data_IF_786597900560
#
_entry.id   IF_786597900560
#
_cell.length_a   1.000
_cell.length_b   1.000
_cell.length_c   1.000
_cell.angle_alpha   90.00
_cell.angle_beta   90.00
_cell.angle_gamma   90.00
#
_symmetry.space_group_name_H-M   'P 1'
#
loop_
_entity.id
_entity.type
_entity.pdbx_description
1 polymer ?
#
# COMPACT_ATOMS: atom_id res chain seq x y z
N UNK A 1 15.77 33.15 -8.00
CA UNK A 1 15.92 33.15 -9.05
C UNK A 1 16.80 34.73 -9.07
N UNK A 2 17.81 35.03 -10.32
CA UNK A 2 19.04 35.59 -9.74
C UNK A 2 18.13 37.15 -10.71
N UNK A 3 18.14 38.29 -9.87
CA UNK A 3 18.39 39.63 -10.15
C UNK A 3 18.75 40.47 -11.16
N UNK A 4 19.72 39.62 -12.20
CA UNK A 4 19.82 39.45 -13.37
C UNK A 4 18.98 38.74 -14.46
N UNK A 5 18.02 38.51 -14.22
CA UNK A 5 16.69 38.02 -14.95
C UNK A 5 15.78 39.02 -14.79
N UNK A 6 15.67 39.40 -13.89
CA UNK A 6 14.70 40.61 -13.27
C UNK A 6 14.75 41.98 -14.32
N UNK A 7 16.26 41.95 -13.78
CA UNK A 7 17.71 43.35 -14.76
C UNK A 7 16.57 43.16 -16.48
N UNK A 8 17.37 42.03 -16.94
CA UNK A 8 16.97 41.80 -18.55
C UNK A 8 15.52 41.69 -18.84
N UNK A 9 14.25 41.22 -18.33
CA UNK A 9 12.88 41.61 -18.61
C UNK A 9 12.75 43.04 -18.30
N UNK A 10 12.93 43.84 -17.46
CA UNK A 10 13.18 45.28 -16.68
C UNK A 10 13.72 45.97 -18.54
N UNK A 11 14.72 45.75 -18.85
CA UNK A 11 15.44 46.23 -19.67
C UNK A 11 15.15 45.74 -21.23
N UNK A 12 13.94 44.68 -21.38
CA UNK A 12 13.46 44.25 -22.83
C UNK A 12 12.40 45.10 -22.52
N UNK A 13 11.67 45.26 -21.62
CA UNK A 13 10.05 46.50 -20.95
C UNK A 13 10.53 47.70 -21.79
N UNK A 14 11.58 48.39 -21.21
CA UNK A 14 11.85 49.60 -21.64
C UNK A 14 12.62 49.78 -22.94
N UNK A 15 12.84 49.20 -23.35
CA UNK A 15 13.45 49.04 -25.32
C UNK A 15 12.00 48.68 -25.83
N UNK A 16 10.98 48.39 -25.27
CA UNK A 16 9.90 47.88 -26.20
C UNK A 16 8.68 49.23 -26.93
N UNK A 17 8.52 50.03 -25.17
CA UNK A 17 8.01 51.29 -25.29
C UNK A 17 8.80 52.58 -26.09
N UNK A 18 9.73 52.22 -26.10
CA UNK A 18 10.50 53.08 -27.49
C UNK A 18 10.16 53.09 -29.30
N UNK A 19 9.90 52.16 -29.18
CA UNK A 19 9.60 51.64 -30.88
C UNK A 19 8.13 50.87 -30.75
N UNK A 20 7.04 51.94 -31.49
CA UNK A 20 6.42 50.89 -31.88
C UNK A 20 4.62 51.70 -31.35
N UNK A 21 4.45 52.75 -31.84
CA UNK A 21 2.57 52.18 -31.65
C UNK A 21 1.32 51.62 -32.30
N UNK A 22 1.37 50.40 -31.88
CA UNK A 22 0.26 49.84 -32.93
C UNK A 22 -0.59 48.58 -32.09
N UNK A 23 -1.52 48.59 -32.22
CA UNK A 23 -2.23 47.21 -31.48
C UNK A 23 -1.71 45.84 -31.30
N UNK A 24 -0.97 45.51 -32.73
CA UNK A 24 -0.15 44.08 -33.07
C UNK A 24 1.09 43.61 -32.10
N UNK A 25 1.57 45.19 -31.73
CA UNK A 25 2.52 44.71 -30.89
C UNK A 25 2.31 44.86 -29.72
N UNK A 26 1.50 44.67 -28.63
CA UNK A 26 0.39 44.71 -27.30
C UNK A 26 0.43 43.20 -27.34
N UNK A 27 -0.04 42.44 -28.26
CA UNK A 27 -0.51 40.99 -28.83
C UNK A 27 0.39 40.06 -28.47
N UNK A 28 2.07 40.39 -29.48
CA UNK A 28 2.92 39.46 -29.39
C UNK A 28 4.05 40.09 -27.81
N UNK A 29 3.52 41.28 -27.23
CA UNK A 29 4.32 41.34 -26.06
C UNK A 29 2.51 41.00 -24.95
N UNK A 30 1.90 40.69 -25.05
CA UNK A 30 1.43 39.95 -24.47
C UNK A 30 1.45 38.34 -24.51
N UNK A 31 1.39 37.79 -25.61
CA UNK A 31 2.41 36.68 -26.19
C UNK A 31 3.39 36.14 -25.72
N UNK A 32 4.28 36.58 -25.62
CA UNK A 32 5.84 36.71 -25.33
C UNK A 32 5.78 36.67 -23.28
N UNK A 33 5.43 37.76 -23.17
CA UNK A 33 5.09 37.73 -21.55
C UNK A 33 4.42 36.72 -21.40
N UNK A 34 3.04 36.07 -21.81
CA UNK A 34 2.42 34.95 -21.37
C UNK A 34 3.77 33.72 -21.91
N UNK A 35 4.36 33.60 -22.79
CA UNK A 35 5.21 32.65 -22.96
C UNK A 35 6.46 32.88 -21.97
N UNK A 36 6.80 33.74 -21.35
CA UNK A 36 8.24 33.98 -20.42
C UNK A 36 7.11 33.69 -18.95
N UNK A 37 6.28 34.06 -18.75
CA UNK A 37 5.63 33.53 -17.57
C UNK A 37 4.87 32.09 -17.69
N UNK A 38 4.80 31.45 -18.65
CA UNK A 38 4.55 30.49 -18.81
C UNK A 38 5.22 29.62 -17.80
N UNK A 39 4.75 29.09 -16.91
CA UNK A 39 5.59 28.15 -15.86
C UNK A 39 5.78 29.74 -14.56
N UNK A 40 5.18 30.37 -14.75
CA UNK A 40 5.46 31.06 -13.50
C UNK A 40 4.37 30.44 -12.34
N UNK A 41 4.69 30.78 -11.61
CA UNK A 41 3.28 30.16 -9.81
C UNK A 41 2.21 31.51 -10.16
N UNK A 42 0.88 30.68 -10.46
CA UNK A 42 -0.06 31.71 -10.34
C UNK A 42 0.02 32.51 -9.32
N UNK A 43 -0.53 33.76 -9.38
CA UNK A 43 -0.11 34.52 -7.83
C UNK A 43 -1.24 34.13 -7.10
N UNK A 44 -1.15 33.87 -5.58
CA UNK A 44 -2.15 33.37 -4.51
C UNK A 44 -3.26 34.66 -4.71
N UNK A 45 -3.14 35.47 -4.79
CA UNK A 45 -4.95 36.43 -4.73
C UNK A 45 -5.25 35.61 -5.89
N UNK A 46 -5.02 35.14 -6.52
CA UNK A 46 -5.52 34.57 -7.87
C UNK A 46 -6.35 33.05 -7.89
N UNK A 47 -5.86 32.15 -7.02
CA UNK A 47 -6.38 31.01 -6.31
C UNK A 47 -7.47 31.46 -5.96
N UNK A 48 -8.34 30.23 -5.73
CA UNK A 48 -9.79 29.97 -4.47
C UNK A 48 -8.87 29.95 -3.41
N UNK A 49 -10.01 29.62 -2.75
CA UNK A 49 -9.66 29.55 -0.89
C UNK A 49 -8.63 28.04 -0.56
N UNK A 50 -9.81 27.04 -1.70
CA UNK A 50 -8.71 25.57 -1.64
C UNK A 50 -7.82 25.53 -1.93
N UNK A 51 -7.43 26.27 -3.02
CA UNK A 51 -6.29 25.82 -4.26
C UNK A 51 -5.15 26.97 -3.25
N UNK A 52 -5.24 27.26 -2.27
CA UNK A 52 -4.46 28.35 -1.88
C UNK A 52 -4.30 28.34 -0.92
N UNK A 53 -4.75 27.56 0.13
CA UNK A 53 -4.68 26.60 1.45
C UNK A 53 -3.97 25.27 1.24
N UNK A 54 -3.88 24.76 -0.15
CA UNK A 54 -3.10 23.37 -0.56
C UNK A 54 -1.33 24.05 -1.16
N UNK A 55 -1.66 25.79 -1.39
CA UNK A 55 -0.19 26.11 -1.85
C UNK A 55 0.81 26.47 -0.78
N UNK A 56 1.64 26.07 -0.25
CA UNK A 56 2.53 26.32 0.64
C UNK A 56 2.71 27.34 0.55
N UNK A 57 3.75 27.88 -0.49
CA UNK A 57 3.56 29.53 -0.94
C UNK A 57 3.14 30.51 -0.45
N UNK A 58 1.64 29.95 -0.51
CA UNK A 58 1.02 31.20 -0.12
C UNK A 58 0.63 31.12 1.31
N UNK A 59 0.70 31.01 2.21
CA UNK A 59 1.35 30.86 3.53
C UNK A 59 0.52 29.64 4.36
N UNK A 60 0.76 29.27 5.65
CA UNK A 60 -0.26 28.16 6.22
C UNK A 60 -1.48 28.20 6.39
N UNK A 61 -1.59 27.33 6.38
CA UNK A 61 -3.43 27.45 6.50
C UNK A 61 -4.15 27.65 7.32
N UNK A 62 -5.38 28.25 7.57
CA UNK A 62 -5.59 28.96 8.66
C UNK A 62 -7.35 28.46 8.63
N UNK A 63 -7.43 28.09 10.17
CA UNK A 63 -9.00 27.43 10.09
C UNK A 63 -10.19 28.69 10.01
N UNK A 64 -11.00 28.22 9.37
CA UNK A 64 -12.39 29.11 8.61
C UNK A 64 -11.83 29.69 7.66
N UNK A 65 -10.97 29.61 6.86
CA UNK A 65 -10.05 30.47 5.61
C UNK A 65 -10.96 29.66 4.26
N UNK A 66 -11.35 28.56 4.23
CA UNK A 66 -12.41 27.89 2.87
C UNK A 66 -13.56 28.93 3.06
N UNK A 67 -13.90 28.67 1.47
CA UNK A 67 -15.56 28.67 1.45
C UNK A 67 -16.35 27.75 0.95
N UNK A 68 -17.06 27.63 1.13
CA UNK A 68 -18.10 26.39 0.59
C UNK A 68 -18.49 26.28 -0.45
N UNK A 69 -18.64 27.03 -1.56
CA UNK A 69 -18.35 27.59 -2.74
C UNK A 69 -16.99 26.75 -3.58
N UNK A 70 -15.94 27.64 -2.91
CA UNK A 70 -14.81 26.68 -3.00
C UNK A 70 -14.50 25.40 -3.33
N UNK A 71 -15.10 24.81 -1.86
CA UNK A 71 -15.05 23.35 -1.85
C UNK A 71 -15.98 22.54 -2.86
N UNK A 72 -16.89 23.17 -3.59
CA UNK A 72 -17.70 22.21 -4.59
C UNK A 72 -16.88 22.36 -5.92
N UNK A 73 -16.37 23.63 -5.96
CA UNK A 73 -15.46 24.50 -7.34
C UNK A 73 -14.17 24.21 -6.98
N UNK A 74 -13.41 23.45 -6.57
CA UNK A 74 -12.13 23.57 -6.02
C UNK A 74 -11.10 23.87 -7.12
N UNK A 75 -11.53 23.65 -8.51
CA UNK A 75 -10.95 23.64 -9.49
C UNK A 75 -9.51 22.93 -9.47
N UNK A 76 -9.08 21.84 -8.19
CA UNK A 76 -8.41 21.21 -8.42
C UNK A 76 -8.60 19.86 -9.47
N UNK A 77 -7.15 19.19 -9.72
CA UNK A 77 -7.35 17.69 -10.80
C UNK A 77 -7.55 16.91 -9.85
N UNK A 78 -7.12 17.28 -8.47
CA UNK A 78 -7.75 15.93 -7.80
C UNK A 78 -8.86 16.80 -6.62
N UNK A 79 -9.96 15.76 -6.11
CA UNK A 79 -10.72 16.01 -4.63
C UNK A 79 -9.90 16.40 -4.02
N UNK A 80 -10.35 17.59 -3.18
CA UNK A 80 -9.91 18.42 -2.18
C UNK A 80 -9.48 17.03 -0.85
N UNK A 81 -10.90 16.31 -0.32
CA UNK A 81 -10.80 15.36 0.32
C UNK A 81 -9.55 14.20 0.29
N UNK A 82 -9.48 14.02 -0.65
CA UNK A 82 -8.21 12.68 -1.35
C UNK A 82 -6.80 13.57 -0.92
N UNK A 83 -6.53 14.84 -1.74
CA UNK A 83 -5.10 15.81 -0.87
C UNK A 83 -5.03 16.04 0.34
N UNK A 84 -5.77 16.57 0.98
CA UNK A 84 -5.73 16.58 2.58
C UNK A 84 -5.75 15.33 3.54
N UNK A 85 -6.26 14.18 3.04
CA UNK A 85 -6.24 13.20 3.92
C UNK A 85 -4.75 12.47 3.05
N UNK A 86 -4.52 12.01 1.67
CA UNK A 86 -3.28 11.83 1.05
C UNK A 86 -2.10 11.84 2.42
N UNK A 87 -1.74 13.56 2.45
CA UNK A 87 -0.77 14.18 3.15
C UNK A 87 -0.56 14.53 4.82
N UNK A 88 -0.09 13.94 5.92
CA UNK A 88 -0.47 14.09 7.32
C UNK A 88 -0.03 15.94 7.26
N UNK A 89 0.43 16.81 6.44
CA UNK A 89 0.60 17.77 6.94
C UNK A 89 -0.73 18.73 6.22
N UNK A 90 -1.70 18.13 5.63
CA UNK A 90 -2.83 18.83 5.26
C UNK A 90 -4.09 18.57 6.13
N UNK A 91 -4.38 17.36 7.35
CA UNK A 91 -5.19 16.95 8.02
C UNK A 91 -5.62 17.75 8.51
N UNK A 92 -5.24 19.36 9.55
CA UNK A 92 -5.77 20.40 9.87
C UNK A 92 -6.89 21.51 8.77
N UNK A 93 -6.81 20.53 7.43
CA UNK A 93 -8.10 20.96 6.50
C UNK A 93 -9.27 20.23 6.68
N UNK A 94 -9.11 18.85 7.01
CA UNK A 94 -10.03 17.95 6.75
C UNK A 94 -11.52 18.35 7.30
N UNK A 95 -11.41 19.00 8.70
CA UNK A 95 -12.42 18.73 9.65
C UNK A 95 -13.85 20.08 8.55
N UNK A 96 -13.06 21.18 8.10
CA UNK A 96 -13.39 22.50 7.45
C UNK A 96 -13.64 21.62 6.12
N UNK A 97 -13.04 20.93 5.38
CA UNK A 97 -13.49 20.67 3.92
C UNK A 97 -14.71 19.74 4.33
N UNK A 98 -15.08 18.72 4.92
CA UNK A 98 -16.19 18.29 5.70
C UNK A 98 -17.53 19.30 6.30
N UNK A 99 -17.25 19.90 7.35
CA UNK A 99 -18.07 20.53 7.55
C UNK A 99 -18.54 21.80 6.41
N UNK A 100 -17.98 22.16 5.23
CA UNK A 100 -18.27 22.62 3.76
C UNK A 100 -19.51 21.90 3.10
N UNK A 101 -19.00 20.57 2.81
CA UNK A 101 -19.78 20.04 2.41
C UNK A 101 -19.07 18.70 1.65
N UNK A 102 -17.77 18.74 1.50
CA UNK A 102 -16.94 17.97 0.61
C UNK A 102 -17.36 16.42 1.15
N UNK A 103 -17.55 16.02 -0.02
CA UNK A 103 -17.55 14.23 -0.06
C UNK A 103 -17.07 13.54 -0.41
N UNK A 104 -16.44 12.26 0.23
CA UNK A 104 -15.70 11.49 -0.40
C UNK A 104 -16.05 10.71 -1.47
N UNK A 105 -17.37 10.14 -1.52
CA UNK A 105 -17.81 9.50 -3.21
C UNK A 105 -18.04 10.57 -4.18
N UNK A 106 -17.68 11.92 -4.13
CA UNK A 106 -17.28 13.03 -5.21
C UNK A 106 -15.76 12.75 -5.69
N UNK A 107 -15.14 12.02 -5.05
CA UNK A 107 -13.49 11.54 -5.08
C UNK A 107 -13.29 10.37 -6.16
N UNK A 108 -12.59 10.13 -7.22
CA UNK A 108 -12.04 9.30 -8.03
C UNK A 108 -11.76 8.52 -7.17
N UNK A 109 -10.59 9.08 -6.18
CA UNK A 109 -10.16 8.14 -5.45
C UNK A 109 -10.24 8.40 -3.91
N UNK A 110 -10.69 6.81 -3.34
CA UNK A 110 -10.79 6.89 -2.02
C UNK A 110 -10.09 8.08 -1.22
N UNK A 111 -10.20 9.17 -0.34
CA UNK A 111 -9.69 9.66 0.69
C UNK A 111 -8.69 8.97 1.80
N UNK A 112 -8.81 7.54 2.02
CA UNK A 112 -8.40 6.47 3.20
C UNK A 112 -7.41 5.73 1.84
N UNK A 113 -7.70 5.38 0.79
CA UNK A 113 -7.00 4.59 -0.27
C UNK A 113 -5.62 5.76 -0.60
N UNK A 114 -5.69 6.95 -0.84
CA UNK A 114 -4.24 7.78 -1.60
C UNK A 114 -3.75 7.64 0.01
N UNK A 115 -4.28 7.96 1.16
CA UNK A 115 -3.94 8.33 2.13
C UNK A 115 -2.47 6.66 2.92
N UNK A 116 -3.60 5.73 2.58
CA UNK A 116 -2.65 4.02 3.02
C UNK A 116 -1.31 4.05 1.44
N UNK A 117 -1.62 4.49 0.20
CA UNK A 117 -0.88 4.01 -0.70
C UNK A 117 0.62 5.65 -0.44
N UNK A 118 0.23 6.79 -0.20
CA UNK A 118 1.52 7.49 0.46
C UNK A 118 1.97 6.95 1.60
N UNK A 119 1.27 6.70 2.52
CA UNK A 119 2.01 6.75 3.85
C UNK A 119 1.34 5.15 4.53
N UNK A 120 1.77 4.17 4.32
CA UNK A 120 1.41 3.19 4.66
C UNK A 120 1.17 3.52 6.34
N UNK A 121 1.62 3.55 6.99
CA UNK A 121 1.38 3.72 8.45
C UNK A 121 1.83 5.41 9.21
N UNK A 122 1.14 6.20 8.85
CA UNK A 122 1.76 7.25 9.78
C UNK A 122 1.87 7.53 10.80
N UNK A 123 2.84 8.32 11.68
CA UNK A 123 2.56 9.22 12.87
C UNK A 123 1.20 9.58 13.04
N UNK A 124 0.11 9.10 13.34
CA UNK A 124 -1.36 9.76 13.76
C UNK A 124 -1.53 10.22 15.45
N UNK A 125 -0.32 10.25 16.13
CA UNK A 125 -0.15 11.13 17.44
C UNK A 125 -0.09 12.10 17.01
N UNK A 126 0.48 12.92 15.99
CA UNK A 126 0.43 14.31 15.90
C UNK A 126 -0.78 15.11 15.43
N UNK A 127 -2.14 14.40 15.29
CA UNK A 127 -3.60 14.66 14.15
C UNK A 127 -3.76 15.42 15.86
N UNK A 128 -5.06 16.25 15.63
CA UNK A 128 -5.58 16.51 17.21
C UNK A 128 -6.91 15.73 16.68
N UNK A 129 -7.86 15.44 17.89
CA UNK A 129 -8.99 14.76 18.09
C UNK A 129 -10.09 15.08 16.78
N UNK A 130 -10.37 16.36 16.31
CA UNK A 130 -10.89 16.69 15.08
C UNK A 130 -10.71 15.89 14.08
N UNK A 131 -8.90 16.08 13.97
CA UNK A 131 -8.57 15.42 12.68
C UNK A 131 -8.53 13.62 12.33
N UNK A 132 -8.64 13.43 13.84
CA UNK A 132 -9.11 11.95 14.09
C UNK A 132 -10.36 11.35 13.91
N UNK A 133 -11.39 12.20 14.04
CA UNK A 133 -12.11 11.82 14.00
C UNK A 133 -13.04 12.21 12.59
N UNK A 134 -12.17 13.05 11.78
CA UNK A 134 -12.26 13.27 10.14
C UNK A 134 -11.86 12.45 9.43
N UNK A 135 -10.51 11.51 10.23
CA UNK A 135 -10.34 10.44 9.46
C UNK A 135 -11.11 9.06 9.76
N UNK A 136 -11.48 9.14 10.54
CA UNK A 136 -12.70 7.83 10.98
C UNK A 136 -13.79 8.30 10.28
N UNK A 137 -14.28 9.67 10.24
CA UNK A 137 -15.88 9.45 9.40
C UNK A 137 -15.72 9.19 7.72
N UNK A 138 -14.27 9.88 7.31
CA UNK A 138 -13.65 9.67 6.07
C UNK A 138 -13.90 7.53 5.69
N UNK A 139 -13.64 7.13 6.99
CA UNK A 139 -13.54 5.50 6.55
C UNK A 139 -14.84 5.08 6.40
N UNK A 140 -15.94 5.26 7.29
CA UNK A 140 -16.94 4.72 7.59
C UNK A 140 -18.10 5.21 6.26
N UNK A 141 -18.20 6.45 5.76
CA UNK A 141 -18.63 6.59 5.34
C UNK A 141 -18.67 6.20 3.95
N UNK A 142 -17.66 6.51 3.42
CA UNK A 142 -16.99 6.14 1.92
C UNK A 142 -17.04 4.17 1.79
N UNK A 143 -17.86 3.73 1.06
CA UNK A 143 -17.61 2.28 0.77
C UNK A 143 -16.45 2.06 0.09
N UNK A 144 -15.95 2.91 -0.81
CA UNK A 144 -14.49 2.67 -1.61
C UNK A 144 -13.11 2.42 -0.41
N UNK A 145 -13.50 3.25 0.88
CA UNK A 145 -12.67 3.28 1.63
C UNK A 145 -12.48 1.56 2.30
N UNK A 146 -13.21 0.49 2.30
CA UNK A 146 -12.61 -0.98 2.54
C UNK A 146 -11.86 -1.36 1.05
N UNK A 147 -10.98 -1.00 1.10
CA UNK A 147 -9.97 -1.58 0.26
C UNK A 147 -8.36 -1.80 0.87
N UNK A 148 -7.81 -3.15 0.45
CA UNK A 148 -6.85 -3.72 0.90
C UNK A 148 -6.09 -2.89 1.57
N UNK A 149 -5.57 -1.65 0.75
CA UNK A 149 -3.99 -0.81 1.50
C UNK A 149 -5.19 -0.27 2.31
N UNK A 150 -6.04 -0.30 2.69
CA UNK A 150 -6.61 1.23 3.47
C UNK A 150 -7.04 -0.07 5.16
N UNK A 151 -7.64 -1.20 4.49
CA UNK A 151 -7.00 -2.62 5.65
C UNK A 151 -5.75 -2.16 6.47
N UNK A 152 -4.88 -2.20 5.76
CA UNK A 152 -3.44 -2.44 5.94
C UNK A 152 -3.02 -1.40 6.85
N UNK A 153 -3.54 0.13 6.64
CA UNK A 153 -3.39 1.15 7.32
C UNK A 153 -3.83 1.55 8.42
N UNK A 154 -4.82 0.92 8.85
CA UNK A 154 -5.65 1.32 9.95
C UNK A 154 -5.49 0.09 11.01
N UNK A 155 -5.23 -1.41 10.41
CA UNK A 155 -4.50 -2.22 11.34
C UNK A 155 -3.47 -2.15 11.77
N UNK A 156 -2.45 -0.71 11.37
CA UNK A 156 -1.09 -0.72 11.47
C UNK A 156 -0.53 -0.50 13.48
N UNK A 157 0.16 -0.12 13.57
CA UNK A 157 0.65 -0.11 14.96
C UNK A 157 0.06 1.67 15.25
N UNK A 158 0.53 2.21 14.71
CA UNK A 158 0.05 3.59 14.90
C UNK A 158 -1.50 3.97 14.77
N UNK A 159 -2.13 3.25 13.93
CA UNK A 159 -3.83 3.75 13.91
C UNK A 159 -4.22 3.05 15.15
N UNK A 160 -3.58 1.80 15.42
CA UNK A 160 -4.37 0.91 16.71
C UNK A 160 -3.70 1.81 18.28
N UNK A 161 -2.66 2.29 17.97
CA UNK A 161 -2.94 3.91 19.18
C UNK A 161 -3.69 4.58 19.26
N UNK A 162 -3.98 5.26 18.23
CA UNK A 162 -4.98 6.28 17.69
C UNK A 162 -6.46 5.82 17.63
N UNK A 163 -6.56 4.78 18.11
CA UNK A 163 -7.76 3.93 18.06
C UNK A 163 -8.37 3.99 16.65
N UNK A 164 -8.08 4.22 15.64
CA UNK A 164 -8.37 4.24 14.29
C UNK A 164 -8.36 2.64 13.82
N UNK A 165 -8.21 1.96 14.20
CA UNK A 165 -8.62 0.04 14.20
C UNK A 165 -9.84 -0.39 14.64
N UNK A 166 -10.66 0.88 15.20
CA UNK A 166 -12.32 0.60 15.80
C UNK A 166 -12.86 0.58 14.44
N UNK A 167 -12.54 1.57 13.59
CA UNK A 167 -13.17 1.24 11.85
C UNK A 167 -13.51 -0.04 11.26
N UNK A 168 -12.21 -0.72 11.89
CA UNK A 168 -12.66 -2.13 11.11
C UNK A 168 -13.13 -3.03 11.93
N UNK A 169 -13.26 -2.72 13.72
CA UNK A 169 -14.31 -3.75 14.10
C UNK A 169 -15.85 -3.09 14.02
N UNK A 170 -16.07 -1.81 13.29
CA UNK A 170 -17.37 -1.27 13.16
C UNK A 170 -17.84 -2.25 11.21
N UNK A 171 -16.89 -1.98 10.45
CA UNK A 171 -16.73 -2.56 9.55
C UNK A 171 -17.28 -4.31 9.59
N UNK A 172 -16.87 -4.58 10.47
CA UNK A 172 -17.44 -6.24 11.30
C UNK A 172 -18.54 -6.13 11.88
N UNK A 173 -18.63 -5.60 12.08
CA UNK A 173 -20.18 -5.62 13.18
C UNK A 173 -21.20 -4.77 12.27
N UNK A 174 -21.22 -4.19 11.00
CA UNK A 174 -21.80 -4.04 10.03
C UNK A 174 -22.11 -4.84 8.63
N UNK A 175 -21.33 -6.15 9.15
CA UNK A 175 -20.90 -7.46 7.96
C UNK A 175 -21.01 -6.47 6.88
N UNK A 176 -19.86 -5.66 6.93
CA UNK A 176 -19.24 -4.98 5.59
C UNK A 176 -17.79 -5.77 5.10
N UNK A 177 -17.11 -6.55 5.83
CA UNK A 177 -16.30 -7.16 5.78
C UNK A 177 -16.50 -8.57 5.51
N UNK A 178 -17.13 -8.94 5.02
CA UNK A 178 -17.65 -10.02 4.38
C UNK A 178 -17.15 -11.17 3.68
N UNK A 179 -16.65 -12.60 4.34
CA UNK A 179 -15.83 -13.44 3.30
C UNK A 179 -16.36 -13.50 1.61
N UNK A 180 -15.91 -13.81 0.78
CA UNK A 180 -16.49 -13.60 -0.51
C UNK A 180 -16.67 -12.64 -1.16
N UNK A 181 -16.64 -11.59 -0.48
CA UNK A 181 -17.67 -10.20 -1.07
C UNK A 181 -16.66 -9.42 -1.26
N UNK A 182 -16.01 -9.21 -0.45
CA UNK A 182 -14.47 -8.57 -0.27
C UNK A 182 -13.58 -8.70 -1.62
N UNK A 183 -13.13 -8.18 -2.59
CA UNK A 183 -12.12 -8.26 -3.98
C UNK A 183 -10.63 -8.24 -3.46
N UNK A 184 -10.32 -8.71 -2.11
CA UNK A 184 -8.95 -9.46 -1.65
C UNK A 184 -9.29 -10.30 -0.41
N UNK A 185 -8.60 -10.69 0.43
CA UNK A 185 -8.30 -11.54 1.27
C UNK A 185 -8.01 -10.70 2.75
N UNK A 186 -8.72 -10.87 3.76
CA UNK A 186 -8.88 -9.89 4.87
C UNK A 186 -7.29 -10.58 5.84
N UNK A 187 -7.18 -11.52 6.18
CA UNK A 187 -5.96 -11.65 6.38
C UNK A 187 -4.66 -11.48 5.84
N UNK A 188 -4.96 -11.10 4.31
CA UNK A 188 -3.62 -10.75 3.35
C UNK A 188 -3.87 -8.95 3.21
N UNK A 189 -4.45 -8.36 3.54
CA UNK A 189 -4.49 -7.14 3.70
C UNK A 189 -4.50 -6.56 5.61
N UNK A 190 -4.75 -7.39 6.56
CA UNK A 190 -4.30 -6.70 7.98
C UNK A 190 -2.42 -6.54 8.01
N UNK A 191 -2.32 -5.57 9.00
CA UNK A 191 -0.98 -5.70 9.08
C UNK A 191 -0.23 -6.94 10.03
N UNK A 192 0.70 -7.39 9.77
CA UNK A 192 1.36 -8.78 10.62
C UNK A 192 1.13 -8.49 11.98
N UNK A 193 1.39 -7.39 12.87
CA UNK A 193 1.22 -7.59 14.22
C UNK A 193 -0.65 -7.33 14.56
N UNK A 194 -0.99 -7.50 13.55
CA UNK A 194 -2.81 -7.50 13.97
C UNK A 194 -3.52 -8.68 13.70
N UNK A 195 -2.79 -9.91 13.30
CA UNK A 195 -3.21 -11.42 13.18
C UNK A 195 -3.11 -12.41 14.29
N UNK A 196 -2.78 -11.50 15.58
CA UNK A 196 -3.08 -11.97 16.89
C UNK A 196 -4.01 -11.36 17.90
N UNK A 197 -4.77 -10.47 16.85
CA UNK A 197 -5.71 -9.84 17.79
C UNK A 197 -7.01 -10.25 18.21
N UNK A 198 -8.17 -9.94 18.52
CA UNK A 198 -9.56 -10.66 18.95
C UNK A 198 -10.18 -10.11 17.26
N UNK A 199 -9.75 -9.21 17.06
CA UNK A 199 -10.44 -9.03 15.37
C UNK A 199 -9.85 -10.01 14.94
N UNK A 200 -8.77 -10.46 14.40
CA UNK A 200 -8.29 -11.49 13.68
C UNK A 200 -8.86 -12.83 13.96
N UNK A 201 -9.34 -13.18 15.51
CA UNK A 201 -10.27 -14.43 16.14
C UNK A 201 -11.84 -14.11 15.42
N UNK A 202 -12.50 -13.41 15.38
CA UNK A 202 -13.60 -12.83 15.07
C UNK A 202 -13.83 -12.93 13.63
N UNK A 203 -12.76 -12.85 13.09
CA UNK A 203 -12.57 -12.92 11.66
C UNK A 203 -12.59 -14.46 10.65
N UNK A 204 -11.81 -15.18 11.49
CA UNK A 204 -11.53 -16.58 11.40
C UNK A 204 -13.40 -17.04 11.44
N UNK A 205 -13.90 -16.83 12.98
CA UNK A 205 -15.31 -17.10 13.44
C UNK A 205 -15.99 -16.89 12.49
N UNK A 206 -16.02 -16.08 11.16
CA UNK A 206 -16.96 -15.55 9.95
C UNK A 206 -16.64 -16.17 8.97
N UNK A 207 -15.01 -16.97 8.85
CA UNK A 207 -15.59 -17.93 7.55
C UNK A 207 -14.07 -16.85 6.95
N UNK A 208 -13.15 -16.44 7.52
CA UNK A 208 -12.38 -15.63 6.88
C UNK A 208 -11.08 -17.00 7.14
N UNK A 209 -9.93 -16.78 5.89
CA UNK A 209 -9.06 -17.60 5.77
C UNK A 209 -8.22 -17.76 5.43
N UNK A 210 -6.49 -17.85 6.20
CA UNK A 210 -5.71 -17.66 5.43
C UNK A 210 -5.17 -18.13 3.99
N UNK A 211 -5.99 -19.07 3.75
CA UNK A 211 -5.91 -19.10 2.25
C UNK A 211 -6.10 -17.98 1.61
N UNK A 212 -7.47 -17.74 1.58
CA UNK A 212 -8.32 -16.62 1.04
C UNK A 212 -7.35 -15.51 1.36
N UNK A 213 -6.63 -15.12 1.85
CA UNK A 213 -5.73 -14.22 2.57
C UNK A 213 -4.43 -14.01 1.69
N UNK A 214 -4.00 -14.97 0.49
CA UNK A 214 -3.01 -15.18 0.18
C UNK A 214 -3.18 -14.83 -1.55
N UNK A 215 -4.75 -14.83 -1.83
CA UNK A 215 -5.12 -14.31 -3.30
C UNK A 215 -5.32 -13.41 -3.98
N UNK A 216 -5.51 -12.97 -4.47
CA UNK A 216 -5.50 -11.66 -5.63
C UNK A 216 -5.78 -10.65 -4.91
N UNK A 217 -5.13 -9.51 -4.88
CA UNK A 217 -5.82 -8.20 -4.92
C UNK A 217 -5.61 -7.02 -5.40
N UNK A 218 -6.28 -5.61 -5.64
CA UNK A 218 -5.93 -5.17 -5.84
C UNK A 218 -5.37 -3.49 -4.79
N UNK A 219 -4.45 -2.92 -4.79
CA UNK A 219 -3.86 -2.18 -4.37
C UNK A 219 -1.60 -2.22 -4.31
N UNK A 220 -1.70 -1.06 -3.52
CA UNK A 220 -0.16 -1.23 -4.21
C UNK A 220 0.52 -1.42 -2.80
N UNK A 221 0.27 -1.97 -1.72
CA UNK A 221 0.53 -2.58 -0.28
C UNK A 221 1.10 -4.20 -0.66
N UNK A 222 2.45 -4.73 0.02
CA UNK A 222 2.32 -6.12 -0.27
C UNK A 222 1.27 -6.47 0.65
N UNK A 223 1.41 -8.07 0.45
CA UNK A 223 0.27 -8.60 1.07
C UNK A 223 1.28 -9.26 2.23
N UNK A 224 0.17 -9.42 3.03
CA UNK A 224 0.51 -9.48 4.87
C UNK A 224 1.37 -10.75 5.16
N UNK A 225 1.32 -12.10 4.07
CA UNK A 225 2.89 -13.13 4.47
C UNK A 225 4.20 -12.64 3.81
N UNK A 226 4.08 -11.35 2.37
CA UNK A 226 5.23 -10.97 2.08
C UNK A 226 5.95 -9.64 2.84
N UNK A 227 5.08 -9.08 3.64
CA UNK A 227 5.27 -7.92 4.75
C UNK A 227 6.15 -8.66 5.58
N UNK A 228 5.25 -9.22 6.24
CA UNK A 228 5.83 -10.44 7.41
C UNK A 228 7.04 -11.14 7.32
N UNK A 229 7.48 -11.26 6.13
CA UNK A 229 8.84 -11.90 5.58
C UNK A 229 9.66 -11.00 5.69
N UNK A 230 9.54 -9.78 4.87
CA UNK A 230 10.48 -8.38 4.82
C UNK A 230 10.82 -8.28 6.15
N UNK A 231 9.70 -7.98 7.13
CA UNK A 231 9.73 -7.08 8.67
C UNK A 231 10.46 -8.41 9.59
N UNK A 232 10.72 -9.35 9.19
CA UNK A 232 11.38 -10.77 9.94
C UNK A 232 10.18 -11.07 11.22
N UNK A 233 8.85 -10.82 11.27
CA UNK A 233 7.82 -11.03 12.22
C UNK A 233 7.50 -12.28 12.49
N UNK A 234 8.34 -12.40 13.07
CA UNK A 234 8.29 -13.91 13.72
C UNK A 234 6.83 -14.72 14.29
N UNK A 235 6.60 -14.05 14.96
CA UNK A 235 4.72 -14.22 15.35
C UNK A 235 3.87 -14.13 14.79
N UNK A 236 3.57 -12.97 13.18
CA UNK A 236 2.83 -13.61 12.18
C UNK A 236 3.52 -14.26 11.12
N UNK A 237 4.47 -14.77 11.30
CA UNK A 237 5.07 -15.75 10.64
C UNK A 237 4.33 -17.30 11.20
N UNK A 238 4.53 -17.21 11.97
CA UNK A 238 4.05 -18.56 12.65
C UNK A 238 2.35 -18.88 12.29
N UNK A 239 1.57 -17.46 12.98
CA UNK A 239 0.14 -17.57 12.49
C UNK A 239 0.21 -18.54 11.02
N UNK A 240 0.75 -17.48 10.02
CA UNK A 240 0.71 -18.37 8.61
C UNK A 240 0.89 -19.71 8.57
N UNK A 241 2.37 -20.06 9.09
CA UNK A 241 2.57 -21.62 8.82
C UNK A 241 2.26 -22.16 8.98
N UNK A 242 1.54 -21.55 10.50
CA UNK A 242 0.43 -23.15 11.45
C UNK A 242 -0.83 -23.17 10.37
N UNK A 243 -1.34 -22.45 9.77
CA UNK A 243 -2.57 -22.67 8.86
C UNK A 243 -2.55 -22.69 7.50
N UNK A 244 -1.32 -22.41 6.85
CA UNK A 244 -0.88 -22.97 5.77
C UNK A 244 0.56 -23.03 5.41
N UNK A 245 0.81 -24.39 5.68
CA UNK A 245 2.46 -25.39 6.42
C UNK A 245 3.70 -25.20 4.51
N UNK A 246 2.29 -25.19 3.46
CA UNK A 246 2.83 -25.01 2.42
C UNK A 246 3.69 -23.72 2.37
N UNK A 247 3.53 -22.59 2.86
CA UNK A 247 3.71 -21.50 2.50
C UNK A 247 5.35 -21.01 2.87
N UNK A 248 5.83 -21.83 3.59
CA UNK A 248 7.14 -21.78 4.00
C UNK A 248 7.97 -22.54 2.77
N UNK A 249 7.81 -23.33 1.89
CA UNK A 249 8.32 -24.12 0.71
C UNK A 249 7.79 -22.92 -0.66
N UNK A 250 6.64 -22.47 -0.46
CA UNK A 250 5.35 -22.18 -1.80
C UNK A 250 4.84 -21.04 -1.75
N UNK A 251 4.62 -19.72 -1.79
CA UNK A 251 3.34 -18.92 -1.48
C UNK A 251 3.43 -18.96 -2.74
N UNK A 252 1.61 -18.75 -3.08
CA UNK A 252 0.87 -18.00 -4.10
C UNK A 252 1.60 -17.02 -5.08
N UNK A 253 1.25 -16.86 -6.40
CA UNK A 253 0.88 -15.90 -7.06
C UNK A 253 0.27 -14.89 -6.24
N UNK A 254 0.78 -13.50 -6.03
CA UNK A 254 -0.35 -12.59 -5.93
C UNK A 254 -1.24 -12.09 -6.98
N UNK A 255 -0.96 -12.39 -8.21
CA UNK A 255 -2.16 -11.74 -9.30
C UNK A 255 -1.77 -13.02 -10.37
N UNK A 256 -2.65 -12.53 -11.56
CA UNK A 256 -2.75 -13.66 -12.34
C UNK A 256 -1.49 -14.24 -13.20
N UNK A 257 -0.76 -12.86 -13.60
CA UNK A 257 0.17 -12.72 -14.40
C UNK A 257 1.84 -13.24 -13.03
N UNK A 258 1.67 -13.57 -12.34
CA UNK A 258 2.51 -14.07 -11.34
C UNK A 258 2.37 -15.47 -11.64
N UNK A 259 3.70 -15.83 -11.14
CA UNK A 259 3.86 -17.45 -10.89
C UNK A 259 4.14 -17.44 -9.05
N UNK A 260 4.15 -18.70 -8.62
CA UNK A 260 4.38 -18.96 -7.08
C UNK A 260 5.94 -18.90 -7.20
N UNK A 261 6.26 -18.70 -5.68
CA UNK A 261 7.65 -17.98 -5.64
C UNK A 261 7.90 -18.74 -3.87
N UNK A 262 9.62 -19.09 -4.13
CA UNK A 262 9.72 -19.57 -2.68
C UNK A 262 10.39 -18.62 -1.60
N UNK A 263 10.08 -18.22 -0.14
CA UNK A 263 10.29 -17.62 0.30
C UNK A 263 11.52 -17.49 1.02
N UNK A 264 12.10 -19.29 0.59
CA UNK A 264 13.83 -18.42 1.12
C UNK A 264 14.61 -18.25 -0.12
N UNK A 265 13.73 -18.64 -1.54
CA UNK A 265 14.82 -17.52 -2.64
C UNK A 265 14.35 -15.91 -2.72
N UNK A 266 13.12 -15.99 -2.12
CA UNK A 266 13.13 -14.08 -1.92
C UNK A 266 13.96 -13.78 -0.82
N UNK A 267 13.86 -14.00 0.47
CA UNK A 267 14.93 -13.89 1.85
C UNK A 267 16.07 -13.58 0.95
N UNK A 268 16.51 -14.52 0.69
CA UNK A 268 17.94 -14.83 -0.18
C UNK A 268 18.99 -13.45 -1.49
N UNK A 269 17.78 -13.02 -1.89
CA UNK A 269 17.64 -11.87 -3.01
C UNK A 269 17.84 -10.68 -2.22
N UNK A 270 19.35 -10.12 -2.84
CA UNK A 270 19.82 -8.38 -2.39
C UNK A 270 18.29 -7.60 -2.50
N UNK A 271 18.16 -6.91 -1.57
CA UNK A 271 16.84 -5.49 -1.49
C UNK A 271 15.96 -6.18 -0.56
N UNK A 272 15.66 -7.58 -0.70
CA UNK A 272 14.43 -7.75 -0.08
C UNK A 272 14.36 -7.78 1.76
N UNK A 273 15.51 -8.64 2.31
CA UNK A 273 15.33 -7.86 3.54
C UNK A 273 16.87 -6.19 3.46
N UNK A 274 16.42 -5.80 4.09
CA UNK A 274 17.73 -4.11 4.16
C UNK A 274 18.64 -4.94 5.05
N UNK A 275 18.47 -5.58 6.44
CA UNK A 275 19.19 -5.63 7.26
C UNK A 275 20.07 -7.18 7.03
N UNK A 276 21.20 -7.26 7.21
CA UNK A 276 21.83 -8.65 6.47
C UNK A 276 21.33 -9.64 7.70
N UNK A 277 21.52 -8.95 9.20
CA UNK A 277 21.12 -9.57 10.51
C UNK A 277 19.88 -10.42 10.64
N UNK A 278 19.06 -9.45 9.93
CA UNK A 278 17.68 -9.88 10.32
C UNK A 278 17.08 -11.27 9.22
N UNK A 279 17.96 -11.09 7.90
CA UNK A 279 18.08 -11.88 6.82
C UNK A 279 18.41 -13.05 7.56
N UNK A 280 19.49 -13.02 7.64
CA UNK A 280 20.00 -14.57 8.69
C UNK A 280 18.93 -14.93 9.14
N UNK A 281 18.59 -14.32 10.45
CA UNK A 281 17.23 -15.15 10.94
C UNK A 281 15.94 -15.41 10.15
N UNK A 282 15.31 -14.64 9.86
CA UNK A 282 14.56 -15.30 8.61
C UNK A 282 14.85 -16.55 8.02
N UNK A 283 16.26 -16.85 7.35
CA UNK A 283 16.07 -18.02 6.79
C UNK A 283 16.65 -19.00 7.51
N UNK A 284 17.30 -18.92 8.75
CA UNK A 284 16.74 -19.69 9.96
C UNK A 284 15.93 -20.39 9.98
N UNK A 285 14.82 -18.89 10.19
CA UNK A 285 13.17 -19.60 10.63
C UNK A 285 12.48 -20.23 9.59
N UNK A 286 13.11 -20.04 8.66
CA UNK A 286 12.30 -20.83 7.67
C UNK A 286 12.73 -21.91 7.44
N UNK A 287 14.37 -22.29 7.47
CA UNK A 287 14.88 -24.00 7.84
C UNK A 287 14.06 -24.30 8.65
N UNK A 288 13.97 -23.81 10.03
CA UNK A 288 13.93 -24.46 11.15
C UNK A 288 12.17 -24.79 10.99
N UNK A 289 11.48 -24.37 10.02
CA UNK A 289 9.68 -25.10 9.60
C UNK A 289 9.79 -25.17 8.41
N UNK A 290 11.22 -26.29 8.13
CA UNK A 290 10.93 -27.14 7.20
C UNK A 290 11.24 -26.41 5.92
N UNK A 291 12.08 -25.28 5.49
CA UNK A 291 12.07 -24.67 4.00
C UNK A 291 13.01 -25.58 3.36
N UNK A 292 12.82 -26.15 2.19
CA UNK A 292 13.59 -27.19 1.43
C UNK A 292 14.79 -26.28 0.20
N UNK A 293 16.31 -25.60 0.87
CA UNK A 293 17.04 -25.14 0.09
C UNK A 293 17.36 -25.62 -0.89
N UNK A 294 17.15 -27.14 -1.17
CA UNK A 294 17.35 -27.98 -2.21
C UNK A 294 16.27 -28.29 -3.29
N UNK A 295 15.03 -27.85 -3.10
CA UNK A 295 14.21 -27.87 -4.18
C UNK A 295 14.02 -26.88 -5.30
N UNK A 296 13.79 -27.34 -6.56
CA UNK A 296 13.86 -26.84 -7.53
C UNK A 296 12.85 -25.17 -7.48
N UNK A 297 13.31 -24.08 -7.82
CA UNK A 297 12.76 -23.01 -8.21
C UNK A 297 11.75 -23.41 -9.58
N UNK A 298 10.34 -22.46 -8.86
CA UNK A 298 9.28 -22.89 -9.74
C UNK A 298 9.37 -21.58 -11.42
N UNK A 299 10.25 -21.42 -11.31
CA UNK A 299 10.83 -20.66 -12.60
C UNK A 299 11.66 -20.79 -13.51
N UNK A 300 12.86 -21.45 -12.52
CA UNK A 300 13.83 -22.11 -13.11
C UNK A 300 14.57 -23.62 -12.27
N UNK A 301 13.64 -24.68 -13.18
CA UNK A 301 13.54 -26.08 -12.89
C UNK A 301 15.41 -26.80 -12.61
N UNK A 302 15.95 -25.75 -12.99
CA UNK A 302 17.60 -25.82 -12.93
C UNK A 302 18.28 -25.85 -11.94
N UNK A 303 17.53 -24.61 -11.43
CA UNK A 303 17.92 -23.88 -9.77
C UNK A 303 17.30 -24.27 -8.84
N UNK A 304 18.16 -24.61 -7.61
CA UNK A 304 17.82 -24.42 -6.48
C UNK A 304 18.12 -23.43 -5.68
N UNK A 305 17.16 -22.91 -4.84
CA UNK A 305 17.78 -21.68 -3.23
C UNK A 305 19.43 -21.93 -3.14
N UNK A 306 19.85 -23.08 -2.63
CA UNK A 306 21.30 -23.09 -2.62
C UNK A 306 21.77 -22.77 -3.52
N UNK A 307 21.63 -23.06 -5.06
CA UNK A 307 22.59 -22.89 -6.48
C UNK A 307 22.54 -21.12 -7.05
N UNK A 308 21.18 -20.98 -6.36
CA UNK A 308 21.36 -19.31 -6.19
C UNK A 308 21.47 -18.23 -5.19
N UNK A 309 21.98 -18.98 -4.14
CA UNK A 309 22.75 -17.96 -3.21
C UNK A 309 23.79 -17.78 -4.19
N UNK A 310 24.71 -19.68 -3.98
CA UNK A 310 26.28 -19.32 -4.61
C UNK A 310 26.17 -18.42 -6.00
N UNK A 311 25.37 -18.44 -6.44
CA UNK A 311 25.04 -17.37 -7.59
C UNK A 311 25.15 -15.51 -7.09
N UNK A 312 24.31 -15.51 -6.77
CA UNK A 312 24.55 -14.28 -5.67
C UNK A 312 25.56 -13.97 -4.92
N UNK A 313 26.53 -14.81 -4.50
CA UNK A 313 27.30 -14.40 -3.54
C UNK A 313 26.91 -14.52 -2.07
N UNK A 314 25.66 -14.70 -1.59
CA UNK A 314 25.24 -14.69 -0.91
C UNK A 314 25.87 -15.29 0.58
N UNK A 315 25.67 -14.41 1.92
CA UNK A 315 26.40 -14.37 3.10
C UNK A 315 25.74 -15.98 3.75
N UNK A 316 24.64 -16.80 3.64
CA UNK A 316 23.94 -17.77 3.63
C UNK A 316 24.26 -18.64 2.90
N UNK A 317 25.21 -18.80 2.19
CA UNK A 317 25.12 -20.06 1.59
C UNK A 317 25.78 -21.32 2.42
N UNK A 318 26.80 -20.94 3.28
CA UNK A 318 27.00 -22.02 4.68
C UNK A 318 25.70 -22.53 5.59
N UNK A 319 24.87 -21.53 5.67
CA UNK A 319 23.41 -21.93 6.83
C UNK A 319 22.72 -22.83 5.83
N UNK A 320 22.15 -22.24 4.34
CA UNK A 320 21.91 -23.08 3.36
C UNK A 320 22.34 -24.47 2.97
N UNK A 321 23.31 -24.57 2.97
CA UNK A 321 24.05 -25.73 2.08
C UNK A 321 24.11 -26.51 3.47
N UNK A 322 23.24 -26.65 4.58
CA UNK A 322 23.10 -28.21 5.32
C UNK A 322 22.87 -29.32 4.81
N UNK A 323 22.73 -30.35 5.86
CA UNK A 323 22.58 -31.52 4.75
C UNK A 323 21.20 -31.91 4.60
N UNK A 324 21.97 -32.63 2.93
CA UNK A 324 20.54 -32.98 2.24
C UNK A 324 19.44 -33.73 2.74
N UNK A 325 18.31 -33.35 3.34
CA UNK A 325 17.23 -34.11 3.81
C UNK A 325 16.34 -34.41 2.38
N UNK A 326 17.22 -35.76 2.26
CA UNK A 326 16.39 -37.01 1.21
C UNK A 326 15.37 -36.59 1.52
N UNK A 327 14.76 -35.66 0.10
CA UNK A 327 12.48 -36.08 -0.10
C UNK A 327 12.59 -37.14 -0.19
N UNK A 328 11.54 -37.88 0.89
CA UNK A 328 10.34 -38.83 0.71
C UNK A 328 9.77 -38.97 -0.41
N UNK A 329 10.58 -39.15 -1.83
CA UNK A 329 9.53 -39.59 -2.92
C UNK A 329 8.56 -40.60 -2.38
N UNK A 330 7.23 -40.28 -2.91
CA UNK A 330 6.28 -41.16 -2.23
C UNK A 330 6.39 -42.50 -2.52
N UNK A 331 6.68 -43.54 -1.25
CA UNK A 331 6.41 -45.33 -1.69
C UNK A 331 5.52 -44.91 -2.82
N UNK A 332 5.29 -45.77 -3.92
CA UNK A 332 4.21 -46.28 -4.67
C UNK A 332 3.42 -46.91 -3.58
N UNK A 333 2.02 -46.36 -2.87
CA UNK A 333 0.74 -47.28 -3.01
C UNK A 333 0.49 -48.71 -3.91
N UNK A 334 1.40 -49.64 -3.20
CA UNK A 334 0.33 -50.72 -4.17
C UNK A 334 -0.88 -50.91 -3.99
N UNK A 335 -1.80 -51.07 -4.92
CA UNK A 335 -3.10 -51.02 -5.36
C UNK A 335 -3.00 -53.01 -4.87
N UNK A 336 -3.68 -52.69 -3.02
CA UNK A 336 -4.52 -54.03 -2.99
C UNK A 336 -5.05 -54.16 -3.84
N UNK A 337 -5.27 -55.48 -4.56
CA UNK A 337 -6.06 -55.58 -5.66
C UNK A 337 -7.16 -56.57 -4.52
N UNK A 338 -8.39 -56.31 -4.75
CA UNK A 338 -9.29 -56.82 -3.96
C UNK A 338 -9.90 -58.19 -4.57
N UNK A 339 -9.62 -59.02 -4.69
CA UNK A 339 -10.29 -60.35 -5.43
C UNK A 339 -11.79 -60.10 -5.03
N UNK A 340 -12.70 -60.14 -5.99
CA UNK A 340 -13.72 -61.04 -5.52
C UNK A 340 -14.97 -61.89 -6.85
N UNK A 341 -15.02 -62.89 -6.73
CA UNK A 341 -16.56 -62.78 -7.51
C UNK A 341 -15.78 -64.41 -7.89
N UNK A 342 -15.20 -65.75 -7.67
CA UNK A 342 -15.49 -67.17 -7.94
C UNK A 342 -17.04 -67.13 -7.84
N UNK A 343 -17.71 -67.52 -9.27
CA UNK A 343 -19.10 -68.06 -9.92
C UNK A 343 -19.04 -69.38 -9.59
N UNK A 344 -19.35 -70.39 -9.20
CA UNK A 344 -20.27 -72.06 -9.85
C UNK A 344 -21.37 -71.58 -10.11
N UNK A 345 -21.48 -72.26 -11.57
CA UNK A 345 -22.57 -72.40 -12.40
C UNK A 345 -23.35 -73.84 -11.89
N UNK A 346 -24.49 -74.03 -11.43
CA UNK A 346 -25.38 -74.60 -11.82
C UNK A 346 -26.85 -74.75 -11.82
#
# INVERSE_FOLDING_TARGET
MNTLHRLAAALALAAGSLLTSGCTTTLVMMHVYDKLTDGDPTSCYKLNTVERAFQQRCGTYVAGSLTAKDVAASGLPICPLTLAAREPAFWPMLPELIAKGAKPEACITAPWVALAQANPCPDFSRATPAQLDSLRWLAEVDAQAIHHDAVRTLSCPNARLAGLDGVLDRWQAQDQLRPGVLPFGMFGALHPTHLNTPLSRELEAHGHTAVAGLGAYRGQLRPGFEEALRGGNFEALDWWVQRVPSLVNRAPPANGDQIGWVPLARVITPAFIADPALQRDVAVYLLAHGAEPWRSLPHDPSQTVVSLAVKLKSPLVETLSGPRVASTRGAPVAAATSATGMLPKR
#
